data_IF_596911062382
#
_entry.id   IF_596911062382
#
_cell.length_a   1.000
_cell.length_b   1.000
_cell.length_c   1.000
_cell.angle_alpha   90.00
_cell.angle_beta   90.00
_cell.angle_gamma   90.00
#
_symmetry.space_group_name_H-M   'P 1'
#
loop_
_entity.id
_entity.type
_entity.pdbx_description
1 polymer ?
#
# COMPACT_ATOMS: atom_id res chain seq x y z
N UNK A 1 -12.94 12.73 2.13
CA UNK A 1 -13.99 11.63 2.03
C UNK A 1 -13.22 10.70 0.76
N UNK A 2 -13.93 9.03 1.01
CA UNK A 2 -13.65 8.57 -0.06
C UNK A 2 -14.34 7.98 -0.75
N UNK A 3 -13.63 7.14 -1.91
CA UNK A 3 -14.88 6.19 -2.96
C UNK A 3 -14.79 4.74 -2.85
N UNK A 4 -15.83 4.27 -3.02
CA UNK A 4 -15.89 2.68 -3.34
C UNK A 4 -16.45 2.78 -5.01
N UNK A 5 -15.37 1.47 -5.20
CA UNK A 5 -15.40 1.26 -6.97
C UNK A 5 -15.80 0.01 -6.98
N UNK A 6 -16.14 -0.63 -5.88
CA UNK A 6 -16.53 -2.15 -6.44
C UNK A 6 -18.17 -2.17 -5.85
N UNK A 7 -18.96 -1.10 -5.36
CA UNK A 7 -20.27 -0.64 -5.48
C UNK A 7 -20.89 0.80 -6.05
N UNK A 8 -20.38 1.23 -6.55
CA UNK A 8 -20.18 2.52 -6.80
C UNK A 8 -20.50 3.65 -5.99
N UNK A 9 -20.36 3.88 -4.66
CA UNK A 9 -20.54 4.86 -3.99
C UNK A 9 -19.97 5.27 -3.11
N UNK A 10 -19.81 5.82 -1.77
CA UNK A 10 -19.30 6.86 -1.01
C UNK A 10 -18.89 5.96 0.29
N UNK A 11 -19.65 5.18 0.63
CA UNK A 11 -19.65 3.57 1.29
C UNK A 11 -17.98 2.73 1.17
N UNK A 12 -16.76 3.32 1.70
CA UNK A 12 -15.42 2.75 1.75
C UNK A 12 -15.34 2.10 2.65
N UNK A 13 -16.22 1.68 3.96
CA UNK A 13 -16.36 0.50 5.06
C UNK A 13 -15.39 -0.94 4.28
N UNK A 14 -14.50 -0.85 5.05
CA UNK A 14 -13.31 -2.21 4.40
C UNK A 14 -14.66 -3.42 5.26
N UNK A 15 -14.10 -4.25 4.24
CA UNK A 15 -15.23 -5.72 4.71
C UNK A 15 -14.00 -7.14 4.19
N UNK A 16 -13.27 -6.41 4.26
CA UNK A 16 -11.50 -7.45 4.23
C UNK A 16 -10.91 -7.61 5.24
N UNK A 17 -10.54 -5.85 5.61
CA UNK A 17 -9.71 -5.59 6.89
C UNK A 17 -8.13 -5.58 6.82
N UNK A 18 -7.64 -5.79 5.25
CA UNK A 18 -6.39 -5.41 4.80
C UNK A 18 -6.07 -4.38 4.77
N UNK A 19 -7.15 -3.34 3.98
CA UNK A 19 -7.06 -1.84 4.14
C UNK A 19 -6.94 -1.51 5.21
N UNK A 20 -7.72 -1.64 6.29
CA UNK A 20 -7.67 -1.21 7.49
C UNK A 20 -6.36 -1.16 8.18
N UNK A 21 -5.81 -2.67 8.42
CA UNK A 21 -4.26 -2.68 8.67
C UNK A 21 -3.02 -1.63 7.89
N UNK A 22 -3.14 -1.46 6.57
CA UNK A 22 -2.64 -0.68 5.62
C UNK A 22 -2.42 0.71 6.10
N UNK A 23 -3.86 0.98 6.28
CA UNK A 23 -4.13 2.63 6.70
C UNK A 23 -3.38 3.02 8.06
N UNK A 24 -3.46 1.71 8.93
CA UNK A 24 -3.09 1.97 10.20
C UNK A 24 -1.26 2.22 9.93
N UNK A 25 -0.93 1.53 9.21
CA UNK A 25 0.71 1.36 9.00
C UNK A 25 1.47 2.50 8.92
N UNK A 26 0.26 2.95 7.70
CA UNK A 26 1.11 4.61 7.13
C UNK A 26 0.58 5.62 7.58
N UNK A 27 -0.96 5.70 8.57
CA UNK A 27 -1.16 7.10 9.46
C UNK A 27 -1.98 6.67 10.69
N UNK A 28 -2.29 5.72 11.43
CA UNK A 28 -3.02 5.85 12.39
C UNK A 28 -2.06 6.78 13.65
N UNK A 29 -3.53 7.45 14.47
CA UNK A 29 -3.07 8.37 15.31
C UNK A 29 -2.29 8.00 15.88
N UNK A 30 -1.28 8.82 16.52
CA UNK A 30 -0.36 8.58 17.49
C UNK A 30 -0.79 9.27 18.85
N UNK A 31 0.21 9.42 19.73
CA UNK A 31 0.18 10.09 20.99
C UNK A 31 -1.27 10.26 21.32
N UNK A 32 -2.22 9.34 21.64
CA UNK A 32 -3.57 9.17 21.92
C UNK A 32 -3.36 7.81 22.90
N UNK A 33 -2.56 7.63 23.34
CA UNK A 33 -2.86 6.58 24.40
C UNK A 33 -3.39 4.85 24.37
N UNK A 34 -3.56 4.85 22.73
CA UNK A 34 -4.15 3.71 22.06
C UNK A 34 -3.46 2.94 20.97
N UNK A 35 -3.58 1.95 21.11
CA UNK A 35 -2.74 0.92 20.07
C UNK A 35 -1.71 1.27 19.60
N UNK A 36 -1.36 1.96 18.39
CA UNK A 36 -0.51 1.99 17.33
C UNK A 36 -0.41 3.49 16.73
N UNK A 37 0.61 3.70 16.61
CA UNK A 37 1.26 5.15 15.61
C UNK A 37 1.08 4.61 14.55
N UNK A 38 1.18 4.80 13.13
CA UNK A 38 1.26 5.05 12.22
C UNK A 38 2.54 6.11 12.27
N UNK A 39 3.37 6.17 10.46
CA UNK A 39 4.48 6.14 10.28
C UNK A 39 4.18 7.90 9.79
N UNK A 40 3.39 7.90 9.10
CA UNK A 40 2.82 9.66 9.57
C UNK A 40 1.74 9.77 10.27
N UNK A 41 1.77 10.03 11.21
CA UNK A 41 0.22 9.55 12.12
C UNK A 41 -0.23 11.15 12.37
N UNK A 42 0.10 12.11 11.76
CA UNK A 42 -0.01 13.49 11.35
C UNK A 42 -1.24 13.52 10.33
N UNK A 43 -0.69 13.04 8.91
CA UNK A 43 -1.59 12.91 7.81
C UNK A 43 -2.97 12.54 7.59
N UNK A 44 -3.56 12.80 6.70
CA UNK A 44 -4.95 12.22 6.72
C UNK A 44 -5.03 11.10 5.88
N UNK A 45 -5.91 10.37 5.97
CA UNK A 45 -6.25 9.48 4.73
C UNK A 45 -7.32 9.28 3.99
N UNK A 46 -6.70 9.65 2.81
CA UNK A 46 -8.15 8.92 1.87
C UNK A 46 -8.30 7.51 1.49
N UNK A 47 -9.55 7.21 1.46
CA UNK A 47 -9.75 5.80 1.16
C UNK A 47 -10.43 5.55 0.32
N UNK A 48 -9.88 4.97 -0.44
CA UNK A 48 -10.10 4.60 -2.16
C UNK A 48 -10.60 3.06 -2.07
N UNK A 49 -11.60 2.29 -2.14
CA UNK A 49 -12.08 1.03 -1.87
C UNK A 49 -11.92 0.33 -3.58
N UNK A 50 -10.86 -0.01 -3.97
CA UNK A 50 -10.93 -1.02 -5.55
C UNK A 50 -11.04 -2.54 -5.55
N UNK A 51 -10.73 -2.74 -3.77
CA UNK A 51 -10.69 -4.40 -3.74
C UNK A 51 -12.44 -4.90 -3.07
N UNK A 52 -13.12 -6.03 -3.10
CA UNK A 52 -14.00 -6.71 -2.48
C UNK A 52 -13.69 -7.58 -1.34
N UNK A 53 -14.58 -7.64 -0.89
CA UNK A 53 -14.63 -8.37 0.27
C UNK A 53 -13.32 -9.84 0.66
N UNK A 54 -13.41 -10.33 -1.09
CA UNK A 54 -12.54 -11.26 -0.75
C UNK A 54 -10.80 -11.50 -1.58
N UNK A 55 -10.76 -9.41 -1.55
CA UNK A 55 -9.34 -9.06 -1.39
C UNK A 55 -9.04 -9.10 -3.10
N UNK A 56 -9.76 -8.98 -3.54
CA UNK A 56 -9.91 -8.88 -5.20
C UNK A 56 -10.26 -7.59 -6.00
N UNK A 57 -9.97 -7.70 -7.04
CA UNK A 57 -10.72 -6.16 -7.82
C UNK A 57 -10.29 -6.25 -9.51
N UNK A 58 -10.86 -5.68 -10.34
CA UNK A 58 -10.58 -5.48 -11.73
C UNK A 58 -9.74 -4.40 -12.19
N UNK A 59 -8.79 -4.46 -12.40
CA UNK A 59 -7.95 -3.47 -13.38
C UNK A 59 -8.58 -1.96 -13.73
N UNK A 60 -9.81 -1.90 -13.69
CA UNK A 60 -10.53 -0.86 -13.98
C UNK A 60 -11.02 0.24 -12.83
N UNK A 61 -11.27 -1.02 -11.48
CA UNK A 61 -11.56 -0.39 -10.81
C UNK A 61 -10.24 0.44 -10.19
N UNK A 62 -9.16 -0.21 -9.94
CA UNK A 62 -7.58 0.33 -9.41
C UNK A 62 -6.95 1.95 -10.41
N UNK A 63 -7.52 1.69 -11.57
CA UNK A 63 -7.09 2.73 -12.49
C UNK A 63 -7.76 4.02 -11.87
N UNK A 64 -9.48 3.10 -12.12
CA UNK A 64 -10.26 4.32 -11.45
C UNK A 64 -10.02 5.29 -9.98
N UNK A 65 -9.69 4.18 -9.29
CA UNK A 65 -9.46 4.79 -7.59
C UNK A 65 -8.12 5.60 -7.69
N UNK A 66 -7.16 5.55 -8.70
CA UNK A 66 -5.30 6.32 -9.20
C UNK A 66 -6.23 7.60 -8.90
N UNK A 67 -6.89 7.76 -10.42
CA UNK A 67 -7.52 9.08 -10.84
C UNK A 67 -8.42 9.46 -9.61
N UNK A 68 -9.14 9.27 -9.12
CA UNK A 68 -9.78 9.62 -8.12
C UNK A 68 -8.62 10.40 -7.32
N UNK A 69 -7.83 9.70 -6.91
CA UNK A 69 -7.33 9.58 -5.34
C UNK A 69 -6.07 11.02 -6.11
N UNK A 70 -5.24 10.99 -7.35
CA UNK A 70 -4.77 12.28 -7.66
C UNK A 70 -5.80 13.52 -8.27
N UNK A 71 -6.66 13.14 -8.27
CA UNK A 71 -8.19 14.49 -8.43
C UNK A 71 -8.62 15.07 -7.60
N UNK A 72 -8.46 14.33 -6.37
CA UNK A 72 -8.95 14.61 -5.20
C UNK A 72 -7.87 15.31 -4.33
N UNK A 73 -6.64 15.51 -4.57
CA UNK A 73 -5.43 15.67 -4.08
C UNK A 73 -4.64 15.04 -2.85
N UNK A 74 -4.80 14.06 -3.34
CA UNK A 74 -4.13 12.97 -2.54
C UNK A 74 -2.36 13.21 -2.66
N UNK A 75 -1.30 12.93 -2.33
CA UNK A 75 0.34 13.40 -2.41
C UNK A 75 0.72 12.14 -2.66
N UNK A 76 0.54 11.45 -1.29
CA UNK A 76 0.57 9.68 -1.86
C UNK A 76 -0.25 8.84 -1.69
N UNK A 77 -0.33 8.15 -2.71
CA UNK A 77 -1.19 6.99 -2.82
C UNK A 77 -0.25 5.08 -2.75
N UNK A 78 -0.93 4.83 -2.06
CA UNK A 78 -0.38 3.16 -1.45
C UNK A 78 -0.99 2.05 -2.38
N UNK A 79 -0.51 1.11 -2.96
CA UNK A 79 -1.24 0.19 -3.81
C UNK A 79 -0.64 -1.54 -3.25
N UNK A 80 -1.12 -1.65 -2.56
CA UNK A 80 -0.92 -2.98 -1.73
C UNK A 80 -1.65 -4.26 -2.18
N UNK A 81 -1.80 -3.87 -3.40
CA UNK A 81 -2.10 -5.05 -4.35
C UNK A 81 -1.77 -5.14 -5.95
N UNK A 82 -1.19 -6.30 -6.50
CA UNK A 82 -1.10 -6.70 -7.79
C UNK A 82 -0.91 -7.89 -8.51
N UNK A 83 -0.59 -8.22 -9.83
CA UNK A 83 -0.64 -9.46 -10.12
C UNK A 83 0.48 -9.89 -11.22
N UNK A 84 0.64 -10.77 -11.63
CA UNK A 84 1.84 -11.08 -12.95
C UNK A 84 1.10 -10.41 -14.20
N UNK A 85 0.09 -10.29 -14.71
CA UNK A 85 -0.51 -9.66 -15.77
C UNK A 85 -0.46 -7.88 -15.95
N UNK A 86 0.05 -7.70 -17.33
CA UNK A 86 0.04 -6.30 -17.41
C UNK A 86 -1.41 -5.82 -17.66
N UNK A 87 -1.32 -4.20 -17.58
CA UNK A 87 -2.44 -3.45 -17.89
C UNK A 87 -2.20 -2.47 -18.85
N UNK A 88 -2.61 -1.89 -20.17
CA UNK A 88 -2.43 -0.66 -20.11
C UNK A 88 -3.26 0.03 -19.64
N UNK A 89 -4.29 0.08 -19.52
CA UNK A 89 -5.44 1.39 -18.37
C UNK A 89 -4.82 1.69 -17.14
N UNK A 90 -4.15 0.52 -17.06
CA UNK A 90 -3.81 0.67 -15.19
C UNK A 90 -2.50 1.37 -15.26
N UNK A 91 -1.45 1.09 -16.30
CA UNK A 91 -0.39 2.37 -16.73
C UNK A 91 -1.29 3.40 -16.92
N UNK A 92 -1.54 3.53 -17.89
CA UNK A 92 -2.23 5.08 -18.05
C UNK A 92 -2.62 5.84 -16.93
N UNK A 93 -3.37 5.26 -16.12
CA UNK A 93 -3.76 5.67 -14.78
C UNK A 93 -2.46 6.03 -13.76
N UNK A 94 -1.17 4.75 -13.94
CA UNK A 94 -0.45 5.04 -12.84
C UNK A 94 0.22 6.62 -13.14
N UNK A 95 0.81 6.42 -14.76
CA UNK A 95 1.22 7.79 -15.07
C UNK A 95 0.21 8.97 -15.16
N UNK A 96 -1.28 8.63 -15.31
CA UNK A 96 -1.44 10.14 -14.70
C UNK A 96 -1.50 10.96 -13.85
N UNK A 97 -2.22 10.10 -12.54
CA UNK A 97 -1.12 10.18 -10.98
C UNK A 97 0.07 10.96 -10.74
N UNK A 98 1.23 9.88 -11.22
CA UNK A 98 2.31 10.28 -11.07
C UNK A 98 2.55 11.48 -11.87
N UNK A 99 2.21 11.99 -13.26
CA UNK A 99 1.97 13.31 -13.72
C UNK A 99 1.62 14.26 -13.00
N UNK A 100 0.81 14.34 -12.13
CA UNK A 100 -0.20 15.04 -10.97
C UNK A 100 0.92 15.18 -9.63
N UNK A 101 2.00 15.38 -9.51
CA UNK A 101 3.27 14.58 -8.57
C UNK A 101 2.74 13.81 -7.45
N UNK A 102 1.95 12.55 -7.25
CA UNK A 102 1.89 11.61 -6.68
C UNK A 102 3.00 10.68 -6.77
N UNK A 103 3.16 10.23 -5.30
CA UNK A 103 4.35 9.68 -5.60
C UNK A 103 3.30 8.03 -4.76
N UNK A 104 3.60 7.30 -5.51
CA UNK A 104 2.80 5.52 -5.98
C UNK A 104 3.97 4.86 -5.17
N UNK A 105 3.35 3.85 -4.10
CA UNK A 105 4.34 3.09 -3.36
C UNK A 105 3.38 2.01 -3.76
N UNK A 106 4.18 0.94 -4.19
CA UNK A 106 3.05 -0.34 -4.28
C UNK A 106 3.78 -2.05 -3.79
N UNK A 107 3.32 -2.30 -3.87
CA UNK A 107 4.04 -3.74 -2.77
C UNK A 107 3.71 -4.77 -3.68
N UNK A 108 5.26 -5.19 -3.82
CA UNK A 108 5.98 -6.12 -5.12
C UNK A 108 5.69 -7.67 -5.38
N UNK A 109 4.77 -8.16 -4.00
CA UNK A 109 4.17 -9.42 -4.32
C UNK A 109 5.13 -10.41 -3.35
N UNK A 110 4.42 -11.30 -2.93
CA UNK A 110 4.99 -12.85 -1.79
C UNK A 110 4.87 -14.18 -2.24
N UNK A 111 5.41 -14.40 -3.39
CA UNK A 111 5.62 -15.67 -4.39
C UNK A 111 6.72 -16.12 -4.05
N UNK A 112 7.92 -15.45 -3.48
CA UNK A 112 9.36 -15.76 -3.32
C UNK A 112 9.94 -16.03 -4.35
N UNK A 113 9.56 -15.32 -5.23
CA UNK A 113 10.23 -15.48 -6.89
C UNK A 113 10.80 -14.15 -7.29
N UNK A 114 11.18 -14.58 -8.74
CA UNK A 114 11.94 -13.24 -9.67
C UNK A 114 10.65 -12.63 -10.39
N UNK A 115 9.55 -13.32 -10.15
CA UNK A 115 8.88 -12.92 -11.38
C UNK A 115 7.99 -11.59 -11.23
N UNK A 116 8.06 -10.57 -12.00
CA UNK A 116 8.03 -8.88 -12.08
C UNK A 116 6.43 -9.22 -11.85
N UNK A 117 5.64 -8.37 -11.21
CA UNK A 117 4.97 -7.81 -10.68
C UNK A 117 3.81 -6.68 -11.02
N UNK A 118 2.89 -6.26 -11.31
CA UNK A 118 2.08 -5.48 -11.85
C UNK A 118 1.20 -4.92 -10.74
N UNK A 119 1.12 -3.71 -10.32
CA UNK A 119 1.90 -2.37 -11.09
C UNK A 119 3.26 -2.15 -10.51
N UNK A 120 3.52 -2.92 -9.88
CA UNK A 120 5.21 -2.79 -9.06
C UNK A 120 6.22 -2.71 -9.99
N UNK A 121 5.76 -3.45 -10.85
CA UNK A 121 6.72 -3.57 -12.28
C UNK A 121 6.99 -2.58 -13.19
N UNK A 122 6.04 -1.64 -13.24
CA UNK A 122 5.95 0.09 -13.92
C UNK A 122 7.23 0.66 -13.67
N UNK A 123 7.60 1.87 -14.63
CA UNK A 123 8.36 2.70 -13.85
C UNK A 123 8.07 3.94 -13.49
N UNK A 124 6.72 4.51 -13.16
CA UNK A 124 6.16 5.56 -12.17
C UNK A 124 5.75 5.19 -10.99
N UNK A 125 6.37 4.52 -10.55
CA UNK A 125 5.94 4.04 -8.62
C UNK A 125 7.15 3.60 -8.17
N UNK A 126 6.93 3.54 -7.43
CA UNK A 126 8.16 2.78 -5.88
C UNK A 126 7.59 1.27 -5.52
N UNK A 127 8.27 0.45 -6.03
CA UNK A 127 7.95 -1.22 -5.88
C UNK A 127 8.84 -1.62 -4.30
N UNK A 128 8.16 -1.85 -3.62
CA UNK A 128 8.38 -2.11 -1.71
C UNK A 128 8.20 -3.75 -1.56
N UNK A 129 9.58 -3.92 -1.12
CA UNK A 129 9.72 -5.36 -0.86
C UNK A 129 9.41 -6.01 0.65
N UNK A 130 9.66 -6.65 1.53
CA UNK A 130 9.32 -6.86 2.59
C UNK A 130 10.88 -7.42 3.31
N UNK A 131 10.95 -6.95 4.50
CA UNK A 131 11.93 -7.57 5.64
C UNK A 131 11.15 -8.05 6.81
N UNK A 132 11.98 -9.09 7.74
CA UNK A 132 11.75 -9.46 8.94
C UNK A 132 12.37 -8.26 9.93
N UNK A 133 12.13 -8.88 10.86
CA UNK A 133 12.63 -8.08 12.25
C UNK A 133 14.58 -8.22 12.28
N UNK A 134 14.96 -9.17 11.68
CA UNK A 134 16.29 -9.12 11.61
C UNK A 134 17.15 -8.75 10.18
N UNK A 135 16.81 -7.74 9.88
CA UNK A 135 16.53 -7.02 8.11
C UNK A 135 16.93 -8.27 7.43
N UNK A 136 16.52 -8.90 7.02
CA UNK A 136 16.90 -10.12 6.12
C UNK A 136 15.37 -10.12 5.59
N UNK A 137 15.56 -10.19 3.91
CA UNK A 137 14.32 -10.56 3.40
C UNK A 137 13.48 -11.34 3.68
N UNK A 138 12.36 -10.94 3.83
CA UNK A 138 11.19 -12.33 3.57
C UNK A 138 11.51 -13.31 3.18
N UNK A 139 11.26 -14.81 3.92
CA UNK A 139 11.18 -16.00 2.34
C UNK A 139 10.82 -16.95 3.60
N UNK A 140 10.63 -18.02 2.75
CA UNK A 140 10.01 -19.36 3.43
C UNK A 140 11.34 -19.97 4.78
N UNK A 141 12.12 -19.53 4.67
CA UNK A 141 13.12 -20.14 5.26
C UNK A 141 13.24 -19.26 7.27
N UNK A 142 12.06 -18.16 7.29
CA UNK A 142 12.29 -17.67 8.49
C UNK A 142 11.00 -18.30 8.99
N UNK A 143 10.95 -18.55 10.57
CA UNK A 143 10.16 -19.26 11.08
C UNK A 143 9.12 -18.58 11.31
N UNK A 144 7.87 -18.97 11.02
CA UNK A 144 6.62 -18.78 10.96
C UNK A 144 6.45 -17.82 10.02
N UNK A 145 7.51 -17.61 8.43
CA UNK A 145 6.92 -17.01 7.26
C UNK A 145 6.58 -17.99 6.30
N UNK A 146 5.17 -18.50 6.11
CA UNK A 146 4.56 -19.31 4.87
C UNK A 146 4.81 -18.85 3.70
N UNK A 147 5.43 -17.44 3.65
CA UNK A 147 5.46 -16.67 2.14
C UNK A 147 6.85 -15.90 1.92
N UNK A 148 7.23 -15.16 0.81
CA UNK A 148 8.00 -14.52 1.00
C UNK A 148 8.12 -13.49 -0.07
N UNK A 149 8.69 -11.89 0.23
CA UNK A 149 8.66 -11.07 -0.88
C UNK A 149 9.57 -11.24 -2.06
N UNK A 150 8.74 -11.71 -2.78
CA UNK A 150 9.79 -11.34 -4.29
C UNK A 150 11.15 -10.93 -4.40
N UNK A 151 12.04 -10.85 -5.88
CA UNK A 151 13.49 -10.04 -5.70
C UNK A 151 13.61 -10.52 -7.24
N UNK A 152 14.07 -8.82 -7.11
CA UNK A 152 15.10 -8.92 -8.95
C UNK A 152 15.39 -7.23 -8.86
N UNK A 153 15.99 -6.59 -9.87
CA UNK A 153 16.50 -5.57 -10.19
C UNK A 153 15.26 -4.67 -10.19
N UNK A 154 13.65 -4.88 -10.25
CA UNK A 154 12.83 -4.15 -10.07
C UNK A 154 12.25 -3.58 -8.85
N UNK A 155 13.03 -3.78 -7.88
CA UNK A 155 12.65 -3.60 -6.48
C UNK A 155 13.20 -2.36 -6.09
N UNK A 156 13.11 -1.53 -5.96
CA UNK A 156 13.44 -0.02 -5.24
C UNK A 156 14.09 0.08 -3.70
N UNK A 157 13.22 -0.77 -3.19
CA UNK A 157 13.25 -0.31 -1.75
C UNK A 157 12.64 -1.53 -0.90
N UNK A 158 13.34 -1.57 0.60
CA UNK A 158 12.49 -2.72 0.91
C UNK A 158 11.95 -1.94 2.76
N UNK A 159 10.85 -2.27 3.40
CA UNK A 159 10.58 -2.30 4.03
C UNK A 159 10.22 -3.12 4.99
N UNK A 160 10.02 -2.99 6.52
CA UNK A 160 9.60 -4.16 7.63
C UNK A 160 7.85 -4.93 7.06
N UNK A 161 7.53 -6.04 6.84
CA UNK A 161 6.21 -6.72 6.76
C UNK A 161 6.41 -7.98 7.47
N UNK A 162 7.03 -8.23 8.00
CA UNK A 162 7.03 -9.33 8.98
C UNK A 162 6.51 -9.14 10.25
N UNK A 163 5.38 -10.18 10.34
CA UNK A 163 4.72 -9.61 11.51
C UNK A 163 4.48 -8.16 12.11
N UNK A 164 3.52 -7.63 10.79
CA UNK A 164 3.22 -5.89 11.13
C UNK A 164 2.29 -6.18 12.29
N UNK A 165 2.41 -5.16 13.70
CA UNK A 165 1.16 -4.81 14.44
C UNK A 165 0.62 -3.82 13.69
N UNK A 166 -1.40 -3.74 13.69
CA UNK A 166 -1.62 -2.52 13.11
C UNK A 166 -3.23 -2.80 13.65
N UNK A 167 -3.78 -1.20 13.27
CA UNK A 167 -5.25 -1.41 13.16
C UNK A 167 -6.24 -2.53 13.05
N UNK A 168 -7.14 -2.61 13.73
CA UNK A 168 -7.97 -3.74 12.78
C UNK A 168 -9.14 -3.32 12.74
N UNK A 169 -10.53 -3.92 12.41
CA UNK A 169 -11.76 -3.51 12.53
C UNK A 169 -12.42 -4.01 14.19
N UNK A 170 -13.53 -3.12 14.52
CA UNK A 170 -13.88 -3.17 15.80
C UNK A 170 -13.03 -3.13 16.49
N UNK A 171 -12.83 -1.76 16.50
CA UNK A 171 -11.57 -1.23 17.21
C UNK A 171 -11.01 -2.00 18.03
N UNK A 172 -9.97 -3.27 17.34
CA UNK A 172 -9.02 -4.41 17.67
C UNK A 172 -8.00 -3.75 16.43
N UNK A 173 -6.95 -4.82 16.96
CA UNK A 173 -5.42 -4.89 16.56
C UNK A 173 -4.99 -6.15 16.10
N UNK A 174 -4.28 -5.83 15.16
CA UNK A 174 -3.92 -7.85 14.98
C UNK A 174 -1.99 -7.81 14.23
N UNK A 175 -1.85 -8.90 13.79
CA UNK A 175 -0.46 -9.16 13.35
C UNK A 175 -0.67 -9.17 11.57
N UNK A 176 -0.59 -9.10 10.86
CA UNK A 176 -0.23 -9.63 9.50
C UNK A 176 0.84 -9.27 8.77
N UNK A 177 1.25 -10.27 7.69
CA UNK A 177 2.42 -10.25 7.16
C UNK A 177 2.14 -9.84 5.55
N UNK A 178 3.20 -9.36 5.36
CA UNK A 178 3.21 -9.39 3.16
C UNK A 178 4.22 -8.15 3.05
N UNK A 179 4.72 -7.85 1.51
CA UNK A 179 4.78 -7.00 0.98
C UNK A 179 3.48 -5.72 1.18
N UNK A 180 2.36 -6.14 1.16
CA UNK A 180 1.43 -5.43 1.41
C UNK A 180 1.66 -4.07 3.05
N UNK A 181 2.00 -5.06 3.93
CA UNK A 181 2.69 -4.29 4.94
C UNK A 181 3.82 -3.38 5.26
N UNK A 182 4.73 -3.71 4.25
CA UNK A 182 5.66 -3.10 4.05
C UNK A 182 5.71 -1.68 3.06
N UNK A 183 4.82 -2.04 2.20
CA UNK A 183 4.43 -0.77 1.14
C UNK A 183 4.20 0.68 2.24
N UNK A 184 2.85 0.38 3.03
CA UNK A 184 2.47 1.18 3.65
C UNK A 184 3.56 1.99 4.49
N UNK A 185 4.67 1.29 5.01
CA UNK A 185 5.62 1.94 5.77
C UNK A 185 6.37 2.89 4.81
N UNK A 186 6.42 2.85 3.39
CA UNK A 186 7.20 3.92 2.83
C UNK A 186 6.26 4.17 2.48
N UNK A 187 4.75 4.53 2.25
CA UNK A 187 3.65 5.70 1.88
C UNK A 187 3.75 6.54 3.02
N UNK A 188 3.96 6.15 4.17
CA UNK A 188 3.60 6.72 5.21
C UNK A 188 5.19 7.96 5.50
N UNK A 189 6.46 7.48 5.31
CA UNK A 189 7.87 8.09 5.24
C UNK A 189 7.53 9.13 4.21
N UNK A 190 7.40 8.93 2.89
CA UNK A 190 6.93 9.75 1.51
C UNK A 190 5.76 10.95 2.31
N UNK A 191 4.72 10.61 3.28
CA UNK A 191 3.62 11.87 3.25
C UNK A 191 4.94 12.23 4.77
N UNK A 192 5.47 12.11 5.26
CA UNK A 192 6.24 13.00 6.79
C UNK A 192 7.03 13.74 5.91
N UNK A 193 8.31 13.05 4.77
CA UNK A 193 8.57 13.93 3.93
C UNK A 193 7.94 15.34 3.59
N UNK A 194 6.93 14.97 2.73
CA UNK A 194 6.51 16.04 2.70
C UNK A 194 5.58 17.07 3.50
N UNK A 195 5.33 16.52 4.86
CA UNK A 195 4.68 17.33 5.70
C UNK A 195 5.77 18.15 5.85
N UNK A 196 7.03 17.99 6.49
CA UNK A 196 8.42 18.50 6.22
C UNK A 196 8.69 19.83 5.22
N UNK A 197 8.84 19.41 3.87
CA UNK A 197 8.69 20.49 2.90
C UNK A 197 7.75 19.89 2.16
N UNK A 198 6.95 20.66 2.21
CA UNK A 198 5.24 20.32 0.68
C UNK A 198 6.01 20.79 -0.71
N UNK A 199 6.34 21.07 -0.77
CA UNK A 199 6.74 21.81 -2.08
C UNK A 199 8.01 21.09 -2.89
N UNK A 200 8.49 20.01 -2.42
CA UNK A 200 8.89 19.05 -3.12
C UNK A 200 7.85 18.12 -4.13
N UNK A 201 9.03 17.82 -5.06
CA UNK A 201 8.10 17.04 -6.33
C UNK A 201 8.75 16.33 -6.53
#
# INVERSE_FOLDING_TARGET
MGWNFVSNNNNCQDDHGHGTVNAGIAGARGNNSAGVSGVCHYCKIMTVKVLNSSNWGYYSWWASGLQYAADNGARVINMSMGGTDTSQTLETAINYAWSKGCIITVSMGNSNDSTKNYPAGYDSVIAVGATDNRDQRCNPNIPGCNWGSCYGSWIDVVAPGYWIYSTAWNNTYQYWSGTSMAAPFVAGLAGLILAYNPTLT
#
